data_IF_599213113561
#
_entry.id   IF_599213113561
#
_cell.length_a   1.000
_cell.length_b   1.000
_cell.length_c   1.000
_cell.angle_alpha   90.00
_cell.angle_beta   90.00
_cell.angle_gamma   90.00
#
_symmetry.space_group_name_H-M   'P 1'
#
loop_
_entity.id
_entity.type
_entity.pdbx_description
1 polymer ?
#
# COMPACT_ATOMS: atom_id res chain seq x y z
N UNK A 1 -16.79 -11.85 21.27
CA UNK A 1 -15.48 -11.70 21.89
C UNK A 1 -14.75 -10.22 21.70
N UNK A 2 -14.29 -9.55 22.72
CA UNK A 2 -13.54 -8.56 22.59
C UNK A 2 -11.87 -8.62 22.10
N UNK A 3 -10.97 -8.68 21.75
CA UNK A 3 -9.84 -8.69 20.92
C UNK A 3 -9.06 -7.51 21.85
N UNK A 4 -7.89 -7.72 22.04
CA UNK A 4 -6.61 -6.62 22.52
C UNK A 4 -5.55 -6.06 21.20
N UNK A 5 -5.29 -5.10 21.31
CA UNK A 5 -4.50 -4.31 19.99
C UNK A 5 -3.22 -4.08 21.31
N UNK A 6 -2.43 -4.98 20.76
CA UNK A 6 -0.84 -4.36 21.50
C UNK A 6 0.03 -4.47 20.93
N UNK A 7 0.43 -3.61 20.82
CA UNK A 7 2.12 -2.68 19.62
C UNK A 7 3.35 -1.99 20.17
N UNK A 8 4.59 -2.35 20.34
CA UNK A 8 5.54 -1.94 20.27
C UNK A 8 5.74 -0.51 19.47
N UNK A 9 5.51 0.91 19.53
CA UNK A 9 6.31 1.97 19.04
C UNK A 9 7.26 2.76 19.70
N UNK A 10 7.85 4.05 18.70
CA UNK A 10 8.67 4.79 19.31
C UNK A 10 8.14 5.51 20.51
N UNK A 11 8.36 6.33 21.74
CA UNK A 11 7.83 6.95 22.35
C UNK A 11 7.50 8.20 21.80
N UNK A 12 8.51 8.71 21.07
CA UNK A 12 8.14 10.56 20.60
C UNK A 12 6.92 9.85 19.20
N UNK A 13 7.20 8.72 18.83
CA UNK A 13 6.02 8.87 17.67
C UNK A 13 4.77 8.74 18.24
N UNK A 14 4.68 8.01 19.23
CA UNK A 14 3.37 7.81 20.45
C UNK A 14 2.89 9.29 20.32
N UNK A 15 3.92 10.01 21.00
CA UNK A 15 3.58 11.41 21.50
C UNK A 15 3.40 12.53 20.75
N UNK A 16 4.07 12.26 18.90
CA UNK A 16 3.36 12.96 18.54
C UNK A 16 1.93 12.97 17.68
N UNK A 17 2.36 11.50 17.72
CA UNK A 17 0.58 10.57 17.10
C UNK A 17 -0.41 10.94 17.78
N UNK A 18 -0.11 10.85 19.20
CA UNK A 18 -1.44 11.21 20.54
C UNK A 18 -2.00 12.67 20.11
N UNK A 19 -0.88 13.64 20.05
CA UNK A 19 -1.03 15.42 19.71
C UNK A 19 -2.19 15.61 18.79
N UNK A 20 -1.53 14.91 17.44
CA UNK A 20 -2.05 15.36 15.73
C UNK A 20 -3.34 14.96 16.20
N UNK A 21 -3.64 13.13 16.53
CA UNK A 21 -5.00 12.70 17.08
C UNK A 21 -5.98 13.55 18.10
N UNK A 22 -5.49 14.24 18.85
CA UNK A 22 -6.65 15.09 19.79
C UNK A 22 -6.50 16.08 19.66
N UNK A 23 -5.78 17.06 18.58
CA UNK A 23 -6.20 18.35 17.80
C UNK A 23 -7.48 18.35 16.94
N UNK A 24 -7.70 16.63 16.72
CA UNK A 24 -8.64 16.57 15.57
C UNK A 24 -9.87 15.55 16.55
N UNK A 25 -10.16 15.38 17.81
CA UNK A 25 -10.80 14.41 18.61
C UNK A 25 -10.95 13.16 18.78
N UNK A 26 -9.49 13.08 18.13
CA UNK A 26 -9.45 11.35 17.94
C UNK A 26 -8.24 10.91 19.34
N UNK A 27 -8.30 9.49 19.78
CA UNK A 27 -7.89 9.25 20.55
C UNK A 27 -6.71 7.79 19.80
N UNK A 28 -5.51 7.30 20.19
CA UNK A 28 -4.90 6.05 19.54
C UNK A 28 -5.70 5.13 19.20
N UNK A 29 -6.28 4.50 20.32
CA UNK A 29 -7.40 3.49 20.44
C UNK A 29 -8.40 3.94 19.62
N UNK A 30 -8.84 4.71 18.75
CA UNK A 30 -10.36 5.29 18.25
C UNK A 30 -9.63 4.69 16.78
N UNK A 31 -8.71 5.97 16.58
CA UNK A 31 -7.60 5.41 15.29
C UNK A 31 -7.54 4.08 15.10
N UNK A 32 -6.66 3.48 15.92
CA UNK A 32 -6.45 1.89 15.45
C UNK A 32 -7.34 1.53 15.10
N UNK A 33 -8.99 1.51 15.96
CA UNK A 33 -10.26 0.77 15.74
C UNK A 33 -10.62 1.32 14.09
N UNK A 34 -11.33 2.51 14.07
CA UNK A 34 -10.64 2.65 12.73
C UNK A 34 -10.47 2.48 11.47
N UNK A 35 -8.80 2.10 11.58
CA UNK A 35 -8.01 1.91 10.77
C UNK A 35 -7.95 0.71 10.53
N UNK A 36 -8.49 -0.51 11.61
CA UNK A 36 -8.76 -2.12 11.15
C UNK A 36 -9.65 -2.25 10.59
N UNK A 37 -11.21 -1.63 10.91
CA UNK A 37 -12.37 -1.16 10.40
C UNK A 37 -12.60 -1.30 9.06
N UNK A 38 -12.00 -0.20 8.61
CA UNK A 38 -11.66 -0.11 7.11
C UNK A 38 -10.64 -0.88 6.75
N UNK A 39 -9.31 -1.37 7.11
CA UNK A 39 -8.77 -2.53 6.41
C UNK A 39 -9.11 -3.63 6.51
N UNK A 40 -10.36 -3.97 6.75
CA UNK A 40 -11.53 -5.02 7.02
C UNK A 40 -12.05 -5.26 6.25
N UNK A 41 -13.21 -3.96 5.67
CA UNK A 41 -14.00 -3.73 5.08
C UNK A 41 -13.74 -3.33 3.26
N UNK A 42 -12.95 -2.53 3.57
CA UNK A 42 -12.53 -1.58 2.33
C UNK A 42 -11.06 -1.91 1.40
N UNK A 43 -10.12 -2.66 2.39
CA UNK A 43 -8.70 -2.76 1.81
C UNK A 43 -7.73 -1.80 2.53
N UNK A 44 -6.80 -2.09 2.22
CA UNK A 44 -5.73 -0.89 2.99
C UNK A 44 -5.91 0.52 2.28
N UNK A 45 -5.52 1.48 2.84
CA UNK A 45 -5.66 3.07 2.67
C UNK A 45 -5.09 3.40 1.55
N UNK A 46 -5.54 4.11 1.00
CA UNK A 46 -5.13 4.59 -0.57
C UNK A 46 -3.93 5.08 0.00
N UNK A 47 -2.47 4.68 -0.80
CA UNK A 47 -1.31 5.38 -0.36
C UNK A 47 -0.50 4.99 0.42
N UNK A 48 -1.13 3.73 1.55
CA UNK A 48 -0.42 3.00 2.32
C UNK A 48 0.85 1.84 1.63
N UNK A 49 0.54 2.34 0.42
CA UNK A 49 1.94 0.57 -0.24
C UNK A 49 2.16 1.37 -1.24
N UNK A 50 3.49 1.87 -0.63
CA UNK A 50 4.45 2.23 -1.20
C UNK A 50 5.22 1.09 -2.06
N UNK A 51 5.02 0.47 -3.89
CA UNK A 51 5.41 -0.80 -3.83
C UNK A 51 7.29 -0.94 -3.35
N UNK A 52 6.76 -1.89 -2.90
CA UNK A 52 8.38 -2.91 -2.83
C UNK A 52 9.28 -2.56 -3.72
N UNK A 53 10.75 -3.01 -3.38
CA UNK A 53 11.36 -3.06 -4.31
C UNK A 53 11.55 -3.65 -5.39
N UNK A 54 11.16 -4.74 -5.63
CA UNK A 54 10.72 -5.31 -6.66
C UNK A 54 10.02 -4.87 -7.88
N UNK A 55 8.52 -4.39 -7.45
CA UNK A 55 7.70 -3.70 -8.12
C UNK A 55 8.04 -2.64 -8.71
N UNK A 56 9.19 -1.82 -7.61
CA UNK A 56 9.66 -0.70 -8.38
C UNK A 56 10.34 -0.39 -9.38
N UNK A 57 11.04 -2.06 -9.08
CA UNK A 57 12.10 -2.01 -10.00
C UNK A 57 11.90 -2.65 -11.38
N UNK A 58 10.50 -3.22 -11.62
CA UNK A 58 9.82 -3.30 -12.88
C UNK A 58 8.61 -2.12 -13.18
N UNK A 59 8.95 -1.53 -12.73
CA UNK A 59 7.80 -0.36 -13.15
C UNK A 59 9.06 0.91 -13.63
N UNK A 60 10.52 0.76 -13.20
CA UNK A 60 11.41 1.42 -13.76
C UNK A 60 12.15 0.76 -15.27
N UNK A 61 11.94 -0.54 -15.17
CA UNK A 61 12.10 -1.26 -16.04
C UNK A 61 11.27 -0.87 -17.45
N UNK A 62 10.39 -0.68 -17.40
CA UNK A 62 8.64 -0.20 -18.02
C UNK A 62 8.87 1.20 -18.44
N UNK A 63 9.41 2.16 -17.71
CA UNK A 63 9.85 3.26 -17.83
C UNK A 63 11.16 3.86 -18.62
N UNK A 64 12.05 2.37 -18.67
CA UNK A 64 12.89 2.89 -19.50
C UNK A 64 12.95 1.82 -21.13
N UNK A 65 11.78 0.89 -21.40
CA UNK A 65 11.26 0.61 -22.34
C UNK A 65 10.89 1.57 -23.13
N UNK A 66 10.48 2.65 -22.42
CA UNK A 66 9.44 4.00 -23.65
C UNK A 66 10.80 4.22 -24.17
N UNK A 67 11.72 4.32 -24.13
CA UNK A 67 13.10 4.70 -24.68
C UNK A 67 13.67 3.94 -25.76
N UNK A 68 13.78 2.59 -25.36
CA UNK A 68 14.86 1.49 -26.12
C UNK A 68 14.01 0.14 -26.63
N UNK A 69 12.55 0.55 -26.28
CA UNK A 69 11.57 -0.99 -26.66
C UNK A 69 11.89 -2.33 -26.80
N UNK A 70 12.46 -2.51 -25.61
CA UNK A 70 13.19 -4.40 -25.45
C UNK A 70 12.21 -5.13 -24.48
N UNK A 71 11.42 -4.33 -24.23
CA UNK A 71 9.77 -5.42 -23.54
C UNK A 71 9.02 -5.80 -24.57
N UNK A 72 8.79 -7.43 -24.28
CA UNK A 72 7.66 -7.99 -25.18
C UNK A 72 6.20 -6.84 -25.11
N UNK A 73 5.99 -6.98 -26.08
CA UNK A 73 4.60 -6.34 -26.06
C UNK A 73 3.43 -7.29 -27.29
N UNK A 74 2.52 -6.78 -26.89
CA UNK A 74 1.17 -7.23 -27.80
C UNK A 74 0.39 -6.19 -28.39
N UNK A 75 0.02 -6.74 -30.05
CA UNK A 75 -0.98 -5.48 -30.66
C UNK A 75 -2.22 -5.74 -30.59
N UNK A 76 -2.60 -6.83 -30.31
CA UNK A 76 -4.24 -7.77 -29.63
C UNK A 76 -4.53 -8.68 -28.44
N UNK A 77 -5.64 -8.63 -28.38
CA UNK A 77 -5.80 -9.74 -26.97
C UNK A 77 -5.44 -11.02 -27.39
N UNK A 78 -5.82 -11.68 -28.74
CA UNK A 78 -5.38 -12.83 -28.74
C UNK A 78 -3.32 -13.11 -28.49
N UNK A 79 -2.66 -12.15 -28.72
CA UNK A 79 -0.94 -11.81 -28.83
C UNK A 79 -0.76 -11.85 -27.03
N UNK A 80 -1.87 -11.20 -26.56
CA UNK A 80 -1.23 -11.15 -25.45
C UNK A 80 -1.94 -12.36 -24.41
N UNK A 81 -3.06 -12.73 -24.67
CA UNK A 81 -2.99 -14.22 -24.34
C UNK A 81 -2.47 -14.99 -24.45
N UNK A 82 -1.35 -15.50 -25.48
CA UNK A 82 -0.53 -16.64 -25.68
C UNK A 82 0.73 -15.96 -24.82
N UNK A 83 1.68 -14.65 -24.84
CA UNK A 83 2.25 -13.96 -24.11
C UNK A 83 2.35 -14.10 -22.75
N UNK A 84 1.02 -14.32 -22.31
CA UNK A 84 0.75 -14.60 -20.48
C UNK A 84 0.58 -15.52 -19.85
N UNK A 85 0.39 -16.91 -21.18
CA UNK A 85 0.28 -18.79 -20.68
C UNK A 85 1.55 -19.06 -21.09
N UNK A 86 2.28 -18.82 -21.69
CA UNK A 86 3.86 -19.16 -21.80
C UNK A 86 4.52 -19.55 -20.57
#
# INVERSE_FOLDING_TARGET
MDARVDSRVPVDVKEKASKELAAHGLSISSFIRMTLSSVANDGLPKYWGIPNAETMSSINEAVDDLSDHKLKGASSYDELEKLLNE
#
